data_IF_645248959202
#
_entry.id   IF_645248959202
#
_cell.length_a   1.000
_cell.length_b   1.000
_cell.length_c   1.000
_cell.angle_alpha   90.00
_cell.angle_beta   90.00
_cell.angle_gamma   90.00
#
_symmetry.space_group_name_H-M   'P 1'
#
loop_
_entity.id
_entity.type
_entity.pdbx_description
1 polymer ?
#
# COMPACT_ATOMS: atom_id res chain seq x y z
N UNK A 1 -23.33 -53.67 -16.85
CA UNK A 1 -23.01 -52.66 -16.12
C UNK A 1 -23.65 -51.26 -16.56
N UNK A 2 -24.54 -51.07 -15.30
CA UNK A 2 -25.48 -49.83 -15.69
C UNK A 2 -24.96 -48.39 -15.44
N UNK A 3 -25.00 -47.45 -16.55
CA UNK A 3 -24.04 -46.53 -16.58
C UNK A 3 -25.30 -45.73 -15.84
N UNK A 4 -24.24 -45.17 -14.86
CA UNK A 4 -25.33 -43.93 -13.80
C UNK A 4 -25.55 -42.71 -14.80
N UNK A 5 -26.48 -42.43 -15.33
CA UNK A 5 -26.61 -40.92 -15.73
C UNK A 5 -26.69 -39.65 -14.60
N UNK A 6 -25.67 -39.29 -14.64
CA UNK A 6 -25.68 -38.25 -13.52
C UNK A 6 -26.35 -37.36 -14.51
N UNK A 7 -27.22 -36.78 -13.08
CA UNK A 7 -28.07 -35.34 -13.69
C UNK A 7 -27.23 -33.98 -13.63
N UNK A 8 -27.56 -32.77 -14.37
CA UNK A 8 -26.43 -32.01 -14.69
C UNK A 8 -26.37 -31.39 -13.67
N UNK A 9 -27.23 -31.43 -12.10
CA UNK A 9 -27.24 -30.71 -11.46
C UNK A 9 -26.51 -31.15 -10.44
N UNK A 10 -26.36 -32.85 -10.40
CA UNK A 10 -25.21 -33.43 -9.62
C UNK A 10 -23.75 -33.59 -10.23
N UNK A 11 -23.08 -33.47 -11.38
CA UNK A 11 -22.42 -33.06 -12.22
C UNK A 11 -21.76 -31.67 -11.69
N UNK A 12 -22.72 -30.78 -11.97
CA UNK A 12 -22.18 -28.93 -11.47
C UNK A 12 -21.97 -29.46 -10.31
N UNK A 13 -22.22 -29.63 -9.34
CA UNK A 13 -21.84 -29.70 -8.04
C UNK A 13 -20.61 -30.37 -7.80
N UNK A 14 -20.38 -31.58 -7.99
CA UNK A 14 -18.90 -32.47 -8.08
C UNK A 14 -17.97 -31.36 -8.71
N UNK A 15 -18.12 -30.70 -9.88
CA UNK A 15 -17.19 -29.71 -10.07
C UNK A 15 -16.93 -28.88 -9.53
N UNK A 16 -17.57 -27.94 -8.81
CA UNK A 16 -18.00 -26.76 -8.40
C UNK A 16 -16.72 -27.70 -6.50
N UNK A 17 -17.17 -28.76 -5.94
CA UNK A 17 -16.75 -29.38 -4.98
C UNK A 17 -15.10 -29.58 -5.36
N UNK A 18 -14.46 -30.10 -6.43
CA UNK A 18 -13.59 -30.18 -6.95
C UNK A 18 -12.46 -28.92 -7.37
N UNK A 19 -13.07 -27.80 -7.93
CA UNK A 19 -12.77 -26.88 -7.90
C UNK A 19 -12.08 -25.93 -6.64
N UNK A 20 -13.23 -25.86 -5.91
CA UNK A 20 -13.06 -25.58 -4.55
C UNK A 20 -11.75 -26.17 -3.97
N UNK A 21 -11.67 -27.72 -3.83
CA UNK A 21 -10.94 -28.52 -2.85
C UNK A 21 -9.51 -27.68 -3.57
N UNK A 22 -9.34 -27.71 -4.57
CA UNK A 22 -8.13 -27.19 -5.53
C UNK A 22 -7.66 -25.84 -4.84
N UNK A 23 -8.94 -24.92 -4.81
CA UNK A 23 -8.08 -23.66 -4.20
C UNK A 23 -8.20 -23.45 -3.12
N UNK A 24 -8.62 -24.26 -2.02
CA UNK A 24 -8.40 -24.46 -0.85
C UNK A 24 -6.67 -24.62 -0.23
N UNK A 25 -6.51 -25.55 -1.30
CA UNK A 25 -4.92 -26.03 -1.19
C UNK A 25 -3.97 -24.80 -1.85
N UNK A 26 -4.48 -24.26 -2.35
CA UNK A 26 -3.62 -22.60 -2.75
C UNK A 26 -3.59 -21.58 -1.75
N UNK A 27 -4.66 -21.45 -1.63
CA UNK A 27 -4.60 -20.33 -0.56
C UNK A 27 -4.30 -20.32 0.62
N UNK A 28 -3.53 -19.70 1.26
CA UNK A 28 -2.86 -19.83 2.31
C UNK A 28 -4.19 -19.16 3.70
N UNK A 29 -4.23 -20.05 4.63
CA UNK A 29 -5.47 -19.74 5.61
C UNK A 29 -6.04 -17.80 5.96
N UNK A 30 -6.94 -17.44 5.47
CA UNK A 30 -7.64 -16.35 5.80
C UNK A 30 -8.04 -15.89 7.11
N UNK A 31 -7.43 -16.42 8.09
CA UNK A 31 -7.99 -16.10 9.53
C UNK A 31 -7.22 -14.56 10.10
N UNK A 32 -6.73 -13.91 9.01
CA UNK A 32 -6.72 -12.28 9.35
C UNK A 32 -7.41 -11.68 8.18
N UNK A 33 -7.73 -11.04 8.54
CA UNK A 33 -8.60 -9.24 8.01
C UNK A 33 -10.17 -9.25 7.42
N UNK A 34 -10.78 -9.31 8.13
CA UNK A 34 -12.16 -7.99 8.06
C UNK A 34 -12.24 -7.41 6.73
N UNK A 35 -13.47 -7.84 5.77
CA UNK A 35 -14.18 -7.25 4.70
C UNK A 35 -14.77 -6.05 4.81
N UNK A 36 -13.89 -4.97 4.27
CA UNK A 36 -14.46 -3.84 3.98
C UNK A 36 -14.21 -3.92 2.88
N UNK A 37 -15.50 -3.05 2.17
CA UNK A 37 -16.06 -3.37 0.31
C UNK A 37 -14.86 -3.09 -0.33
N UNK A 38 -14.44 -3.78 -1.25
CA UNK A 38 -13.18 -3.09 -2.26
C UNK A 38 -13.65 -2.52 -3.16
N UNK A 39 -12.45 -0.89 -3.12
CA UNK A 39 -12.68 0.02 -3.67
C UNK A 39 -11.73 -1.01 -4.83
N UNK A 40 -11.84 0.25 -6.14
CA UNK A 40 -11.04 -0.29 -7.55
C UNK A 40 -9.86 -0.82 -7.23
N UNK A 41 -9.40 -2.41 -7.76
CA UNK A 41 -7.79 -2.25 -7.33
C UNK A 41 -6.97 -1.20 -8.37
N UNK A 42 -5.73 -1.28 -7.66
CA UNK A 42 -5.06 -0.05 -7.98
C UNK A 42 -3.94 -0.90 -8.62
N UNK A 43 -3.74 -0.67 -10.18
CA UNK A 43 -2.92 -1.58 -11.18
C UNK A 43 -1.24 -0.57 -10.43
N UNK A 44 -0.95 -1.09 -9.21
CA UNK A 44 0.49 -0.69 -8.77
C UNK A 44 0.74 -1.53 -8.33
N UNK A 45 2.18 -2.15 -8.32
CA UNK A 45 2.82 -3.35 -7.20
C UNK A 45 3.11 -2.24 -6.41
N UNK A 46 2.64 -2.53 -4.87
CA UNK A 46 3.27 -1.56 -3.70
C UNK A 46 4.40 -1.54 -3.63
N UNK A 47 4.79 -3.42 -3.53
CA UNK A 47 5.94 -4.00 -2.75
C UNK A 47 7.41 -3.25 -3.34
N UNK A 48 7.41 -3.13 -4.45
CA UNK A 48 8.39 -2.06 -5.44
C UNK A 48 8.68 -0.39 -5.19
N UNK A 49 7.73 0.08 -5.00
CA UNK A 49 7.45 1.30 -4.38
C UNK A 49 7.70 1.52 -2.65
N UNK A 50 7.48 0.76 -1.81
CA UNK A 50 7.92 0.82 -0.79
C UNK A 50 9.43 0.18 -0.79
N UNK A 51 9.77 -0.10 -1.28
CA UNK A 51 11.73 -1.08 -1.26
C UNK A 51 12.50 -0.12 -2.00
N UNK A 52 11.86 0.56 -3.19
CA UNK A 52 12.43 1.71 -3.89
C UNK A 52 12.46 3.18 -3.33
N UNK A 53 11.98 3.57 -2.79
CA UNK A 53 10.69 4.95 -2.03
C UNK A 53 11.71 4.86 -0.61
N UNK A 54 12.85 4.98 -0.63
CA UNK A 54 13.33 4.99 0.79
C UNK A 54 12.52 5.91 1.84
N UNK A 55 12.32 7.59 1.19
CA UNK A 55 12.29 8.39 1.71
C UNK A 55 10.27 8.58 1.09
N UNK A 56 9.28 8.55 2.59
CA UNK A 56 8.05 8.80 2.36
C UNK A 56 7.16 10.09 2.96
N UNK A 57 6.74 10.93 2.64
CA UNK A 57 6.08 11.93 3.46
C UNK A 57 4.87 11.47 4.24
N UNK A 58 4.79 11.50 5.49
CA UNK A 58 4.01 11.24 6.53
C UNK A 58 3.30 12.63 7.26
N UNK A 59 1.80 12.69 7.55
CA UNK A 59 1.52 13.71 8.47
C UNK A 59 2.08 13.13 10.06
N UNK A 60 2.31 14.40 10.75
CA UNK A 60 2.21 14.56 12.16
C UNK A 60 1.85 15.76 12.59
N UNK A 61 1.18 15.36 13.85
CA UNK A 61 0.28 16.52 14.56
C UNK A 61 1.18 17.70 15.00
N UNK A 62 2.29 17.92 14.96
CA UNK A 62 3.33 18.68 14.87
C UNK A 62 3.88 19.32 14.09
N UNK A 63 3.56 21.30 13.87
CA UNK A 63 4.18 21.88 12.98
C UNK A 63 5.37 22.22 13.23
N UNK A 64 6.32 22.05 12.70
CA UNK A 64 7.34 22.84 12.59
C UNK A 64 8.10 23.72 11.05
N UNK A 65 9.13 24.63 11.41
CA UNK A 65 9.35 24.89 10.21
C UNK A 65 10.15 24.16 9.35
N UNK A 66 9.29 24.59 7.93
CA UNK A 66 9.78 23.41 7.07
C UNK A 66 11.56 23.81 6.36
N UNK A 67 12.17 23.02 6.49
CA UNK A 67 13.40 22.99 6.58
C UNK A 67 14.44 23.43 4.88
N UNK A 68 13.27 23.42 4.04
CA UNK A 68 13.83 24.03 2.78
C UNK A 68 13.34 25.35 2.58
N UNK A 69 12.10 25.81 2.78
CA UNK A 69 11.61 27.45 2.27
C UNK A 69 11.34 28.10 3.47
N UNK A 70 11.58 27.71 4.84
CA UNK A 70 11.56 27.92 6.32
C UNK A 70 12.95 29.19 6.06
N UNK A 71 12.88 30.22 6.52
CA UNK A 71 14.00 31.95 6.40
C UNK A 71 13.99 32.35 7.96
N UNK A 72 14.57 33.09 8.21
CA UNK A 72 14.07 33.90 9.48
C UNK A 72 13.58 35.27 8.97
N UNK A 73 13.56 35.88 8.05
CA UNK A 73 12.51 36.47 7.99
C UNK A 73 11.24 36.19 7.35
N UNK A 74 10.90 35.16 6.78
CA UNK A 74 9.36 34.45 6.31
C UNK A 74 9.45 32.80 7.44
N UNK A 75 9.12 32.73 8.60
CA UNK A 75 8.36 31.13 8.37
C UNK A 75 7.58 30.64 8.14
N UNK A 76 7.71 29.64 7.56
CA UNK A 76 7.12 29.20 6.66
C UNK A 76 6.65 27.39 7.76
N UNK A 77 5.75 27.17 8.04
CA UNK A 77 5.39 25.92 9.17
C UNK A 77 5.05 24.88 8.29
N UNK A 78 4.92 23.46 8.44
CA UNK A 78 4.33 22.31 8.15
C UNK A 78 4.02 21.50 8.96
N UNK A 79 3.20 20.31 8.66
CA UNK A 79 3.20 18.99 9.46
C UNK A 79 3.31 18.01 8.77
N UNK A 80 3.96 17.98 7.72
CA UNK A 80 4.86 16.81 6.78
C UNK A 80 6.25 16.61 7.20
N UNK A 81 6.94 15.58 7.29
CA UNK A 81 7.78 14.90 7.58
C UNK A 81 8.30 13.68 6.65
N UNK A 82 9.55 13.86 6.11
CA UNK A 82 10.07 12.54 5.70
C UNK A 82 10.42 11.59 6.42
N UNK A 83 9.74 10.39 6.44
CA UNK A 83 9.85 8.98 7.57
C UNK A 83 11.68 8.23 7.06
N UNK A 84 11.82 9.06 5.53
CA UNK A 84 13.74 8.00 5.49
C UNK A 84 14.47 8.67 5.42
N UNK A 85 13.98 9.66 6.02
CA UNK A 85 15.61 10.70 6.28
C UNK A 85 16.03 10.41 7.86
N UNK A 86 16.96 11.02 7.98
CA UNK A 86 17.49 10.38 9.67
C UNK A 86 17.02 12.15 10.38
N UNK A 87 16.56 11.68 11.11
CA UNK A 87 15.98 12.97 12.17
C UNK A 87 14.12 13.70 11.45
N UNK A 88 13.91 13.13 10.78
CA UNK A 88 12.35 12.89 10.12
C UNK A 88 12.20 14.63 9.82
N UNK A 89 12.98 15.00 8.58
CA UNK A 89 12.62 16.48 8.77
C UNK A 89 11.51 17.39 8.05
N UNK A 90 11.17 17.97 8.51
CA UNK A 90 9.84 19.09 8.39
C UNK A 90 9.71 19.24 7.20
N UNK A 91 9.74 19.07 6.42
CA UNK A 91 8.99 19.55 4.36
C UNK A 91 7.50 19.93 3.92
N UNK A 92 7.63 20.98 3.03
CA UNK A 92 5.82 20.92 2.31
C UNK A 92 6.07 19.59 1.06
N UNK A 93 4.77 19.26 1.46
CA UNK A 93 4.95 18.18 0.01
C UNK A 93 5.03 19.08 -1.41
N UNK A 94 5.31 18.11 -2.36
CA UNK A 94 6.23 18.03 -3.81
C UNK A 94 7.90 18.98 -3.52
N UNK A 95 7.74 20.36 -3.76
CA UNK A 95 8.41 21.24 -4.46
C UNK A 95 9.97 20.90 -3.40
N UNK A 96 9.68 21.05 -1.87
CA UNK A 96 10.29 21.35 -0.92
C UNK A 96 10.74 19.89 -0.85
N UNK A 97 10.00 18.81 -0.39
CA UNK A 97 10.19 17.31 -0.55
C UNK A 97 11.74 16.76 -2.22
N UNK A 98 11.18 17.45 -2.43
CA UNK A 98 11.78 17.50 -4.34
C UNK A 98 13.54 17.86 -3.96
N UNK A 99 13.81 19.11 -3.55
CA UNK A 99 15.04 19.79 -2.99
C UNK A 99 15.63 19.11 -2.17
N UNK A 100 14.96 18.49 -1.40
CA UNK A 100 15.82 18.04 -0.33
C UNK A 100 16.37 17.06 -0.19
N UNK A 101 15.97 16.12 -1.01
CA UNK A 101 16.28 14.40 -1.75
C UNK A 101 17.02 14.81 -2.87
N UNK A 102 17.05 15.84 -3.60
CA UNK A 102 17.76 16.00 -4.98
C UNK A 102 18.83 16.79 -4.30
N UNK A 103 19.50 17.82 -3.72
CA UNK A 103 20.71 18.88 -3.06
C UNK A 103 20.82 18.63 -2.30
N UNK A 104 20.28 17.48 -0.52
CA UNK A 104 20.56 17.58 0.67
C UNK A 104 20.94 16.24 1.09
N UNK A 105 20.76 15.30 0.80
CA UNK A 105 21.02 13.30 0.86
C UNK A 105 20.79 12.80 -0.24
N UNK A 106 22.11 12.08 -0.43
CA UNK A 106 22.45 11.02 -1.25
C UNK A 106 22.79 10.09 -0.55
#
# INVERSE_FOLDING_TARGET
>A
MKKHEMTLKSFKQRVIDELCCKASAIMPDPTRTIFTKPGRPRLSNSIERLEGAKHCIAYTEQDRRCKVCSTPKQVKRCNFICKGCEGHPHLHPKHCFEIWHTKVHF
#
